data_IF_588680059050
#
_entry.id   IF_588680059050
#
_cell.length_a   1.000
_cell.length_b   1.000
_cell.length_c   1.000
_cell.angle_alpha   90.00
_cell.angle_beta   90.00
_cell.angle_gamma   90.00
#
_symmetry.space_group_name_H-M   'P 1'
#
loop_
_entity.id
_entity.type
_entity.pdbx_description
1 polymer ?
#
# COMPACT_ATOMS: atom_id res chain seq x y z
N UNK A 1 10.66 14.35 24.57
CA UNK A 1 11.85 13.60 25.00
C UNK A 1 13.08 13.65 24.10
N UNK A 2 12.68 14.20 22.83
CA UNK A 2 13.65 14.88 21.99
C UNK A 2 14.63 15.94 22.59
N UNK A 3 13.90 16.79 23.25
CA UNK A 3 14.26 18.33 23.29
C UNK A 3 14.77 18.28 24.50
N UNK A 4 14.23 17.49 25.72
CA UNK A 4 14.53 17.22 26.79
C UNK A 4 16.16 16.58 26.90
N UNK A 5 16.46 15.58 25.71
CA UNK A 5 18.00 15.07 25.41
C UNK A 5 18.42 15.95 24.91
N UNK A 6 18.02 17.08 24.14
CA UNK A 6 18.86 17.77 23.45
C UNK A 6 19.42 18.97 24.57
N UNK A 7 18.59 19.45 25.33
CA UNK A 7 18.72 20.13 26.73
C UNK A 7 19.57 19.59 27.93
N UNK A 8 19.73 18.21 27.41
CA UNK A 8 20.56 17.54 28.74
C UNK A 8 22.19 17.62 28.73
N UNK A 9 22.84 18.78 29.66
CA UNK A 9 24.30 18.84 29.25
C UNK A 9 24.81 17.73 29.41
N UNK A 10 24.56 16.48 30.22
CA UNK A 10 25.23 15.23 30.63
C UNK A 10 25.55 14.03 28.91
N UNK A 11 24.85 14.54 28.10
CA UNK A 11 24.53 13.86 26.60
C UNK A 11 25.57 14.27 25.56
N UNK A 12 26.63 13.82 24.97
CA UNK A 12 27.24 14.04 23.98
C UNK A 12 26.66 14.47 22.84
N UNK A 13 26.51 15.54 22.15
CA UNK A 13 25.85 15.71 21.12
C UNK A 13 26.45 16.08 19.67
N UNK A 14 26.14 15.70 18.98
CA UNK A 14 26.57 16.72 17.63
C UNK A 14 25.90 17.43 16.59
N UNK A 15 25.96 18.16 16.35
CA UNK A 15 25.09 19.22 15.46
C UNK A 15 25.24 18.85 14.16
N UNK A 16 24.49 18.62 13.09
CA UNK A 16 24.07 18.54 12.06
C UNK A 16 23.21 19.64 10.98
N UNK A 17 23.39 19.71 10.37
CA UNK A 17 22.55 20.62 9.06
C UNK A 17 21.49 19.85 8.70
N UNK A 18 20.10 19.69 9.24
CA UNK A 18 18.92 19.17 8.74
C UNK A 18 19.10 18.94 7.09
N UNK A 19 19.28 19.53 6.60
CA UNK A 19 19.55 19.67 4.82
C UNK A 19 20.77 19.00 4.42
N UNK A 20 21.87 19.08 4.72
CA UNK A 20 22.95 18.31 4.79
C UNK A 20 22.22 16.81 4.91
N UNK A 21 21.86 16.10 6.22
CA UNK A 21 21.40 15.22 6.34
C UNK A 21 20.43 14.63 5.20
N UNK A 22 19.36 15.18 4.43
CA UNK A 22 18.31 15.47 4.04
C UNK A 22 18.67 14.84 2.12
N UNK A 23 19.88 15.95 2.00
CA UNK A 23 20.85 15.43 0.59
C UNK A 23 21.47 14.28 1.01
N UNK A 24 21.98 13.26 2.19
CA UNK A 24 22.46 12.11 1.93
C UNK A 24 21.94 11.23 2.18
N UNK A 25 20.51 11.12 2.79
CA UNK A 25 19.38 10.00 2.25
C UNK A 25 19.07 10.85 0.74
N UNK A 26 19.00 11.69 0.67
CA UNK A 26 18.53 11.84 -1.00
C UNK A 26 19.11 10.88 -2.46
N UNK A 27 20.75 11.35 -2.04
CA UNK A 27 21.42 10.72 -2.74
C UNK A 27 21.66 8.89 -2.71
N UNK A 28 21.62 8.74 -1.40
CA UNK A 28 21.34 7.09 -1.21
C UNK A 28 20.46 6.58 -1.84
N UNK A 29 19.51 6.90 -1.72
CA UNK A 29 17.74 6.59 -2.24
C UNK A 29 18.54 6.58 -3.88
N UNK A 30 18.78 7.76 -4.80
CA UNK A 30 19.03 7.73 -5.68
C UNK A 30 20.16 6.82 -6.36
N UNK A 31 20.83 5.99 -5.83
CA UNK A 31 22.06 5.18 -5.93
C UNK A 31 21.88 3.76 -5.37
N UNK A 32 20.73 3.87 -4.76
CA UNK A 32 20.43 2.55 -4.43
C UNK A 32 18.97 1.87 -3.71
N UNK A 33 18.16 3.18 -3.93
CA UNK A 33 17.03 2.38 -3.48
C UNK A 33 16.25 2.70 -2.61
N UNK A 34 17.52 2.82 -1.29
CA UNK A 34 17.48 2.73 0.07
C UNK A 34 17.38 3.86 0.75
N UNK A 35 17.30 4.27 2.24
CA UNK A 35 16.60 3.75 2.95
C UNK A 35 14.93 3.78 2.54
N UNK A 36 14.18 3.33 2.59
CA UNK A 36 12.72 3.22 3.00
C UNK A 36 12.04 4.58 3.50
N UNK A 37 10.83 4.85 3.72
CA UNK A 37 10.38 5.79 4.29
C UNK A 37 9.46 5.42 5.28
N UNK A 38 8.97 5.86 6.11
CA UNK A 38 8.03 5.89 6.76
C UNK A 38 7.44 6.99 7.57
N UNK A 39 6.28 7.79 7.34
CA UNK A 39 5.40 8.72 7.58
C UNK A 39 4.68 8.78 9.32
N UNK A 40 5.09 8.20 10.19
CA UNK A 40 5.20 7.34 11.05
C UNK A 40 4.15 8.56 11.51
N UNK A 41 3.66 9.20 11.77
CA UNK A 41 3.28 10.60 12.35
C UNK A 41 2.00 10.41 12.18
N UNK A 42 1.64 9.96 10.62
CA UNK A 42 0.75 9.84 9.30
C UNK A 42 0.22 8.82 9.56
N UNK A 43 0.92 7.82 9.54
CA UNK A 43 0.35 6.20 9.60
C UNK A 43 -0.68 5.99 11.20
N UNK A 44 0.02 6.62 12.36
CA UNK A 44 -0.90 6.58 13.84
C UNK A 44 -1.89 7.23 13.59
N UNK A 45 -2.17 8.98 12.88
CA UNK A 45 -3.10 9.54 12.89
C UNK A 45 -4.43 9.02 12.10
N UNK A 46 -3.91 8.14 11.32
CA UNK A 46 -4.88 7.05 10.46
C UNK A 46 -5.20 5.80 10.92
N UNK A 47 -4.21 5.12 12.01
CA UNK A 47 -4.45 4.12 12.76
C UNK A 47 -5.99 4.42 13.49
N UNK A 48 -7.10 3.43 12.94
CA UNK A 48 -8.34 3.14 13.33
C UNK A 48 -8.20 2.07 15.00
N UNK A 49 -7.07 1.54 15.32
CA UNK A 49 -7.36 0.69 16.16
C UNK A 49 -6.19 1.19 17.82
N UNK A 50 -6.20 0.62 18.98
CA UNK A 50 -5.78 1.26 20.11
C UNK A 50 -4.21 1.02 20.04
N UNK A 51 -3.20 1.91 20.24
CA UNK A 51 -1.80 1.07 20.40
C UNK A 51 -1.50 2.37 19.07
N UNK A 52 0.09 1.61 19.29
CA UNK A 52 1.36 2.94 17.98
C UNK A 52 1.49 1.74 16.90
N UNK A 53 2.46 1.84 16.01
CA UNK A 53 2.70 1.85 14.56
C UNK A 53 3.79 2.15 15.03
N UNK A 54 5.17 1.13 14.97
CA UNK A 54 6.40 2.12 15.33
C UNK A 54 7.39 1.59 14.52
N UNK A 55 7.20 0.45 13.78
CA UNK A 55 7.48 0.43 12.34
C UNK A 55 6.96 -0.75 11.49
N UNK A 56 7.44 -1.15 10.25
CA UNK A 56 6.91 -1.99 8.75
C UNK A 56 7.74 -3.15 8.56
N UNK A 57 6.91 -3.68 7.92
CA UNK A 57 7.53 -4.86 7.50
C UNK A 57 8.89 -4.43 6.26
N UNK A 58 9.35 -5.23 5.16
CA UNK A 58 10.68 -4.95 4.10
C UNK A 58 9.79 -4.08 3.23
N UNK A 59 8.73 -4.59 2.59
CA UNK A 59 7.83 -4.13 1.87
C UNK A 59 7.22 -2.69 2.12
N UNK A 60 7.29 -2.24 3.64
CA UNK A 60 6.75 -0.95 3.84
C UNK A 60 5.27 -0.93 3.78
N UNK A 61 4.13 -1.75 3.62
CA UNK A 61 3.08 -2.55 3.28
C UNK A 61 2.43 -2.16 4.60
N UNK A 62 2.75 -3.15 5.59
CA UNK A 62 2.70 -3.67 6.79
C UNK A 62 2.65 -2.98 8.09
N UNK A 63 1.28 -2.01 8.48
CA UNK A 63 1.67 -0.84 9.37
C UNK A 63 0.47 -1.50 10.52
N UNK A 64 0.96 -2.02 11.53
CA UNK A 64 0.01 -2.94 12.49
C UNK A 64 0.20 -2.34 13.69
N UNK A 65 -0.13 -2.49 14.43
CA UNK A 65 0.12 -1.99 16.08
C UNK A 65 1.14 -2.85 16.28
N UNK A 66 2.27 -2.70 17.34
CA UNK A 66 3.33 -3.56 17.92
C UNK A 66 3.53 -3.70 19.34
N UNK A 67 3.94 -4.16 20.29
CA UNK A 67 4.57 -4.08 21.70
C UNK A 67 5.71 -4.46 21.55
N UNK A 68 6.41 -4.48 22.09
CA UNK A 68 7.72 -4.79 22.23
C UNK A 68 8.23 -5.67 23.21
N UNK A 69 8.97 -7.07 22.94
CA UNK A 69 9.42 -8.02 23.91
C UNK A 69 10.11 -7.62 24.64
N UNK A 70 10.25 -7.99 26.20
CA UNK A 70 11.93 -7.67 26.67
C UNK A 70 12.07 -9.36 26.79
N UNK A 71 13.52 -9.65 27.00
CA UNK A 71 14.02 -10.89 26.45
C UNK A 71 15.50 -10.97 27.71
N UNK A 72 15.71 -11.69 28.37
CA UNK A 72 16.69 -11.72 29.28
C UNK A 72 17.91 -12.05 28.56
N UNK A 73 19.22 -12.08 29.32
CA UNK A 73 20.47 -12.45 28.41
C UNK A 73 20.43 -13.79 27.79
N UNK A 74 19.49 -14.56 28.64
CA UNK A 74 19.19 -15.98 27.32
C UNK A 74 18.52 -15.94 26.17
N UNK A 75 18.04 -14.88 26.05
CA UNK A 75 17.08 -14.27 24.59
C UNK A 75 15.83 -15.69 25.10
N UNK A 76 15.09 -15.82 25.99
CA UNK A 76 13.94 -16.01 27.03
C UNK A 76 12.88 -14.37 27.21
N UNK A 77 12.14 -14.69 26.91
CA UNK A 77 10.89 -13.63 27.02
C UNK A 77 11.09 -13.55 28.71
N UNK A 78 11.25 -12.39 28.85
CA UNK A 78 10.61 -11.75 30.26
C UNK A 78 9.55 -10.95 29.91
N UNK A 79 9.30 -10.53 29.01
CA UNK A 79 7.23 -10.17 28.81
C UNK A 79 7.67 -10.16 27.19
N UNK A 80 6.54 -10.67 26.86
CA UNK A 80 6.05 -11.14 25.71
C UNK A 80 5.29 -10.01 25.10
N UNK A 81 5.86 -9.35 23.72
CA UNK A 81 5.40 -8.45 22.89
C UNK A 81 4.66 -9.00 21.74
N UNK A 82 4.01 -8.34 21.04
CA UNK A 82 3.01 -8.38 19.96
C UNK A 82 4.13 -8.15 18.71
N UNK A 83 4.78 -9.15 17.75
CA UNK A 83 4.92 -8.92 16.67
C UNK A 83 3.94 -9.09 15.56
N UNK A 84 4.07 -8.49 14.45
CA UNK A 84 3.36 -8.61 12.97
C UNK A 84 3.23 -9.55 12.05
N UNK A 85 2.70 -9.97 11.27
CA UNK A 85 2.99 -11.19 10.98
C UNK A 85 2.21 -10.24 8.27
N UNK A 86 2.53 -11.13 7.81
CA UNK A 86 2.00 -10.61 6.47
C UNK A 86 1.27 -11.45 6.03
N UNK A 87 0.50 -11.63 6.71
CA UNK A 87 -1.08 -12.11 5.65
C UNK A 87 -1.26 -11.92 4.64
N UNK A 88 -0.94 -11.62 3.43
CA UNK A 88 -1.12 -11.23 2.26
C UNK A 88 -1.93 -11.61 0.90
N UNK A 89 -2.54 -10.95 0.55
CA UNK A 89 -3.03 -11.50 -0.89
C UNK A 89 -3.82 -10.20 -1.92
N UNK A 90 -3.83 -10.54 -3.23
CA UNK A 90 -4.26 -9.50 -3.69
C UNK A 90 -4.98 -9.95 -4.58
N UNK A 91 -6.25 -8.81 -5.08
CA UNK A 91 -7.26 -8.76 -6.13
C UNK A 91 -6.11 -8.56 -7.15
N UNK A 92 -7.03 -9.42 -8.55
CA UNK A 92 -6.40 -8.79 -10.06
C UNK A 92 -7.60 -7.90 -10.38
N UNK A 93 -7.53 -6.39 -10.64
CA UNK A 93 -8.19 -5.53 -10.73
C UNK A 93 -9.45 -5.97 -11.88
N UNK A 94 -8.53 -6.50 -13.21
CA UNK A 94 -8.94 -6.74 -14.20
C UNK A 94 -10.31 -7.97 -14.35
N UNK A 95 -9.92 -8.97 -13.39
CA UNK A 95 -10.59 -9.86 -13.44
C UNK A 95 -11.82 -9.66 -12.44
N UNK A 96 -11.44 -9.16 -11.10
CA UNK A 96 -12.25 -8.44 -9.93
C UNK A 96 -13.43 -7.78 -10.81
N UNK A 97 -13.37 -6.89 -11.28
CA UNK A 97 -14.02 -5.61 -12.47
C UNK A 97 -15.12 -6.70 -13.04
N UNK A 98 -14.53 -8.04 -13.85
CA UNK A 98 -15.51 -8.60 -14.59
C UNK A 98 -16.29 -9.69 -13.83
N UNK A 99 -16.00 -9.58 -12.40
CA UNK A 99 -16.98 -10.80 -11.62
C UNK A 99 -18.49 -10.59 -11.46
N UNK A 100 -19.33 -11.54 -11.86
CA UNK A 100 -20.51 -11.44 -11.74
C UNK A 100 -20.98 -10.88 -10.54
N UNK A 101 -20.31 -11.11 -9.32
CA UNK A 101 -20.70 -10.39 -7.80
C UNK A 101 -19.28 -10.05 -7.24
N UNK A 102 -19.04 -8.87 -8.18
CA UNK A 102 -17.63 -8.40 -6.84
C UNK A 102 -18.02 -8.57 -5.39
N UNK A 103 -18.82 -7.95 -4.60
CA UNK A 103 -18.72 -8.11 -3.45
C UNK A 103 -18.52 -9.37 -2.68
N UNK A 104 -19.37 -10.62 -3.36
CA UNK A 104 -18.77 -12.04 -3.20
C UNK A 104 -17.61 -12.32 -3.47
N UNK A 105 -16.97 -11.64 -4.65
CA UNK A 105 -15.19 -12.03 -4.15
C UNK A 105 -14.34 -11.57 -3.61
N UNK A 106 -14.50 -10.07 -2.83
CA UNK A 106 -13.86 -9.54 -1.84
C UNK A 106 -14.21 -10.19 -0.76
N UNK A 107 -15.17 -11.06 -0.13
CA UNK A 107 -16.02 -11.87 0.68
C UNK A 107 -14.85 -12.46 0.73
N UNK A 108 -15.15 -13.44 -0.32
CA UNK A 108 -14.51 -14.80 -0.41
C UNK A 108 -13.18 -14.95 -0.09
N UNK A 109 -12.14 -13.67 -1.02
CA UNK A 109 -11.02 -13.25 -0.39
C UNK A 109 -10.54 -13.16 1.08
N UNK A 110 -11.90 -12.23 1.78
CA UNK A 110 -11.09 -12.08 2.99
C UNK A 110 -11.03 -12.98 4.05
N UNK A 111 -12.16 -14.43 3.45
CA UNK A 111 -12.28 -15.46 4.60
C UNK A 111 -11.14 -16.27 4.31
N UNK A 112 -10.75 -16.26 2.88
CA UNK A 112 -9.23 -17.01 2.23
C UNK A 112 -7.85 -16.88 3.52
N UNK A 113 -8.02 -15.33 3.54
CA UNK A 113 -6.63 -14.80 4.22
C UNK A 113 -7.11 -15.10 5.58
N UNK A 114 -8.46 -14.92 6.20
CA UNK A 114 -8.73 -15.50 7.34
C UNK A 114 -8.30 -16.40 8.24
N UNK A 115 -8.88 -17.61 6.91
CA UNK A 115 -7.90 -19.11 7.07
C UNK A 115 -6.63 -19.21 7.36
N UNK A 116 -5.52 -18.37 6.61
CA UNK A 116 -4.28 -18.50 6.77
C UNK A 116 -3.54 -17.52 7.36
N UNK A 117 -4.39 -16.79 7.94
CA UNK A 117 -3.65 -16.42 9.64
C UNK A 117 -4.35 -17.12 10.68
N UNK A 118 -5.35 -17.90 10.50
CA UNK A 118 -5.89 -18.93 11.82
C UNK A 118 -5.24 -19.90 11.61
N UNK A 119 -4.04 -20.46 10.47
CA UNK A 119 -3.76 -21.77 10.67
C UNK A 119 -2.38 -21.63 10.64
N UNK A 120 -1.34 -20.62 10.44
CA UNK A 120 -0.24 -19.76 10.39
C UNK A 120 0.09 -19.84 11.85
N UNK A 121 1.14 -21.36 12.35
CA UNK A 121 1.75 -21.29 13.15
C UNK A 121 3.12 -20.96 13.29
N UNK A 122 3.86 -19.84 13.79
CA UNK A 122 4.81 -19.56 14.32
C UNK A 122 5.52 -20.48 15.26
N UNK A 123 5.66 -21.20 15.69
CA UNK A 123 6.34 -21.64 16.96
C UNK A 123 7.97 -21.06 17.27
N UNK A 124 8.33 -20.93 16.09
CA UNK A 124 10.18 -20.32 16.34
C UNK A 124 10.03 -18.89 16.92
N UNK A 125 8.94 -18.01 16.65
CA UNK A 125 9.09 -17.15 17.28
C UNK A 125 7.61 -16.32 18.14
N UNK A 126 7.91 -16.30 19.32
CA UNK A 126 6.57 -16.52 20.07
C UNK A 126 5.36 -15.58 20.20
N UNK A 127 6.36 -14.10 19.48
CA UNK A 127 5.90 -12.69 19.30
C UNK A 127 5.25 -12.76 18.65
N UNK A 128 5.43 -13.25 17.30
CA UNK A 128 4.60 -13.27 16.02
C UNK A 128 3.27 -14.08 16.08
N UNK A 129 3.34 -14.99 16.80
CA UNK A 129 2.57 -16.08 17.33
C UNK A 129 0.86 -15.26 18.31
N UNK A 130 1.64 -15.00 19.17
CA UNK A 130 1.11 -13.89 19.80
C UNK A 130 0.15 -12.41 19.13
N UNK A 131 1.17 -11.99 18.44
CA UNK A 131 0.62 -11.10 17.30
C UNK A 131 -0.92 -11.42 16.69
N UNK A 132 -0.19 -12.35 15.91
CA UNK A 132 -1.11 -13.17 15.15
C UNK A 132 -2.89 -13.51 15.63
N UNK A 133 -2.48 -14.01 16.71
CA UNK A 133 -3.82 -14.13 17.05
C UNK A 133 -4.68 -13.53 18.08
N UNK A 134 -3.98 -12.63 18.02
CA UNK A 134 -4.73 -11.10 19.12
C UNK A 134 -5.39 -10.24 18.26
N UNK A 135 -4.26 -9.77 17.11
CA UNK A 135 -4.96 -8.97 15.74
C UNK A 135 -5.71 -9.55 14.95
N UNK A 136 -5.72 -11.14 14.37
CA UNK A 136 -6.09 -11.63 13.04
C UNK A 136 -6.03 -10.93 11.73
N UNK A 137 -5.11 -10.40 11.83
CA UNK A 137 -4.39 -8.69 10.75
C UNK A 137 -4.28 -9.81 9.39
N UNK A 138 -5.13 -9.42 8.62
CA UNK A 138 -4.45 -9.88 7.11
C UNK A 138 -4.61 -8.53 6.07
N UNK A 139 -3.97 -8.50 5.23
CA UNK A 139 -3.79 -7.35 3.97
C UNK A 139 -4.29 -8.00 2.71
N UNK A 140 -5.48 -7.08 2.64
CA UNK A 140 -5.89 -8.08 0.69
C UNK A 140 -5.59 -6.37 0.41
N UNK A 141 -4.92 -6.69 -0.61
CA UNK A 141 -4.27 -5.29 -1.53
C UNK A 141 -4.85 -5.23 -2.95
N UNK A 142 -4.41 -5.22 -3.90
CA UNK A 142 -4.87 -5.28 -5.53
C UNK A 142 -3.16 -5.31 -6.16
N UNK A 143 -3.39 -5.80 -7.52
CA UNK A 143 -2.72 -5.66 -8.87
C UNK A 143 -3.36 -5.74 -9.96
N UNK A 144 -2.35 -5.41 -11.18
CA UNK A 144 -2.95 -4.97 -12.03
C UNK A 144 -3.76 -3.31 -12.51
N UNK A 145 -3.50 -2.80 -11.47
CA UNK A 145 -3.80 -1.35 -12.32
C UNK A 145 -3.77 -0.54 -13.22
N UNK A 146 -2.74 -0.62 -13.68
CA UNK A 146 -2.02 0.07 -14.65
C UNK A 146 -2.73 -0.37 -16.45
N UNK A 147 -2.43 -2.36 -16.10
CA UNK A 147 -3.32 -2.97 -17.14
C UNK A 147 -4.85 -2.70 -17.03
N UNK A 148 -5.94 -2.70 -16.41
CA UNK A 148 -7.00 -2.43 -16.31
C UNK A 148 -7.34 -0.95 -17.15
N UNK A 149 -6.45 0.42 -16.60
CA UNK A 149 -6.66 1.71 -17.38
C UNK A 149 -6.21 1.84 -18.19
N UNK A 150 -4.97 0.98 -18.99
CA UNK A 150 -4.55 0.58 -20.47
C UNK A 150 -5.73 0.02 -21.19
N UNK A 151 -6.77 -1.10 -20.76
CA UNK A 151 -7.33 -2.15 -21.17
C UNK A 151 -8.66 -1.11 -21.35
N UNK A 152 -8.71 0.54 -20.89
CA UNK A 152 -10.07 0.68 -20.60
C UNK A 152 -9.62 1.89 -21.24
N UNK A 153 -8.63 2.22 -22.21
CA UNK A 153 -8.11 3.35 -22.92
C UNK A 153 -8.21 4.71 -21.57
N UNK A 154 -7.60 4.67 -20.71
CA UNK A 154 -7.35 5.57 -19.64
C UNK A 154 -6.27 5.70 -19.37
N UNK A 155 -5.76 7.14 -19.41
CA UNK A 155 -4.48 7.37 -18.65
C UNK A 155 -3.98 6.86 -17.42
N UNK A 156 -2.77 6.51 -17.28
CA UNK A 156 -2.65 6.51 -15.75
C UNK A 156 -2.37 8.07 -15.21
N UNK A 157 -2.80 8.27 -13.89
CA UNK A 157 -2.63 9.25 -13.32
C UNK A 157 -3.62 10.49 -13.78
N UNK A 158 -4.32 10.47 -14.41
CA UNK A 158 -5.39 11.17 -14.75
C UNK A 158 -6.95 10.93 -13.97
N UNK A 159 -7.29 12.36 -13.91
CA UNK A 159 -8.58 12.65 -13.11
C UNK A 159 -9.35 10.99 -12.97
N UNK A 160 -9.65 10.50 -14.13
CA UNK A 160 -10.97 9.29 -13.90
C UNK A 160 -9.72 8.42 -13.61
N UNK A 161 -8.73 8.16 -13.79
CA UNK A 161 -7.84 6.97 -13.02
C UNK A 161 -7.57 7.29 -11.39
N UNK A 162 -7.35 8.19 -11.00
CA UNK A 162 -7.70 8.22 -9.62
C UNK A 162 -9.17 8.35 -8.97
N UNK A 163 -10.02 8.85 -9.22
CA UNK A 163 -10.94 8.75 -9.26
C UNK A 163 -11.46 7.00 -9.24
N UNK A 164 -11.45 5.96 -10.60
CA UNK A 164 -11.51 4.94 -10.38
C UNK A 164 -10.80 4.14 -9.34
N UNK A 165 -9.59 4.49 -8.80
CA UNK A 165 -8.94 4.10 -8.09
C UNK A 165 -9.53 4.11 -6.50
N UNK A 166 -10.11 5.26 -6.20
CA UNK A 166 -10.37 6.04 -5.44
C UNK A 166 -11.80 5.15 -4.82
N UNK A 167 -13.11 5.03 -5.63
CA UNK A 167 -14.04 3.70 -5.50
C UNK A 167 -13.51 2.59 -5.57
N UNK A 168 -12.58 1.98 -6.18
CA UNK A 168 -12.45 0.78 -6.01
C UNK A 168 -12.11 0.16 -4.84
N UNK A 169 -10.87 0.49 -4.20
CA UNK A 169 -10.42 0.98 -2.72
C UNK A 169 -11.60 0.90 -1.61
N UNK A 170 -12.39 1.94 -1.91
CA UNK A 170 -13.53 1.90 -0.90
C UNK A 170 -14.49 1.08 -1.02
N UNK A 171 -14.69 0.47 -2.41
CA UNK A 171 -15.45 -0.64 -2.21
C UNK A 171 -14.38 -2.35 -1.67
N UNK A 172 -13.18 -2.19 -1.85
CA UNK A 172 -12.25 -3.31 -1.11
C UNK A 172 -12.55 -3.17 0.53
N UNK A 173 -12.75 -1.90 1.05
CA UNK A 173 -12.45 -1.42 2.29
C UNK A 173 -14.00 -2.09 3.01
N UNK A 174 -15.01 -1.78 2.26
CA UNK A 174 -16.17 -1.61 2.68
C UNK A 174 -16.60 -3.10 2.72
N UNK A 175 -16.24 -4.25 1.33
CA UNK A 175 -16.28 -5.63 1.68
C UNK A 175 -16.02 -6.07 2.68
N UNK A 176 -14.57 -5.89 2.69
CA UNK A 176 -13.81 -6.65 3.94
C UNK A 176 -14.19 -5.99 5.14
N UNK A 177 -14.81 -5.05 5.47
CA UNK A 177 -15.36 -4.91 7.13
C UNK A 177 -16.30 -5.68 6.68
N UNK A 178 -17.48 -5.48 6.02
CA UNK A 178 -18.34 -6.69 5.56
C UNK A 178 -18.13 -8.13 6.44
N UNK A 179 -17.47 -8.23 5.54
CA UNK A 179 -17.00 -10.16 6.30
C UNK A 179 -16.39 -10.00 7.32
N UNK A 180 -15.09 -8.94 7.63
CA UNK A 180 -14.60 -9.33 9.17
C UNK A 180 -15.94 -9.08 10.14
N UNK A 181 -17.32 -8.46 9.66
CA UNK A 181 -17.92 -8.12 10.83
C UNK A 181 -19.05 -9.54 11.08
N UNK A 182 -19.15 -10.35 9.70
CA UNK A 182 -19.63 -11.78 10.03
C UNK A 182 -18.91 -12.41 10.22
N UNK A 183 -17.82 -12.60 10.00
CA UNK A 183 -16.83 -14.12 10.76
C UNK A 183 -16.88 -13.46 12.25
N UNK A 184 -16.73 -12.12 13.05
CA UNK A 184 -16.73 -11.71 14.29
C UNK A 184 -18.15 -12.10 14.90
N UNK A 185 -19.29 -12.17 14.38
CA UNK A 185 -20.54 -12.53 14.85
C UNK A 185 -20.84 -14.08 14.46
N UNK A 186 -19.78 -15.30 13.59
CA UNK A 186 -20.34 -16.12 13.79
C UNK A 186 -19.22 -16.88 14.69
N UNK A 187 -18.44 -16.28 15.05
CA UNK A 187 -17.47 -16.89 16.15
C UNK A 187 -17.45 -16.69 17.01
N UNK A 188 -18.41 -15.15 17.42
CA UNK A 188 -18.44 -14.97 18.76
C UNK A 188 -17.24 -14.36 19.01
N UNK A 189 -16.12 -13.75 18.47
CA UNK A 189 -15.08 -13.42 18.46
C UNK A 189 -14.85 -12.05 17.83
N UNK A 190 -13.66 -10.98 18.56
CA UNK A 190 -13.25 -9.94 17.99
C UNK A 190 -11.73 -9.69 18.05
N UNK A 191 -10.86 -8.77 17.53
CA UNK A 191 -9.53 -8.55 17.29
C UNK A 191 -9.34 -7.64 19.09
N UNK A 192 -8.24 -8.17 19.70
CA UNK A 192 -8.22 -7.95 20.91
C UNK A 192 -8.24 -6.37 20.73
N UNK A 193 -8.72 -5.86 21.90
CA UNK A 193 -8.90 -4.27 22.14
C UNK A 193 -9.89 -3.99 21.18
N UNK A 194 -10.71 -4.32 20.97
CA UNK A 194 -11.85 -3.89 19.85
C UNK A 194 -12.30 -2.87 20.35
N UNK A 195 -13.07 -2.53 21.71
CA UNK A 195 -13.79 -1.50 22.20
C UNK A 195 -13.40 -0.55 22.47
N UNK A 196 -11.73 -0.14 22.18
CA UNK A 196 -11.00 1.28 22.15
C UNK A 196 -10.30 1.58 20.80
N UNK A 197 -11.38 0.70 19.74
CA UNK A 197 -11.19 1.71 18.21
C UNK A 197 -11.77 2.21 17.72
N UNK A 198 -11.80 3.04 17.00
CA UNK A 198 -12.81 3.98 16.31
C UNK A 198 -14.03 3.10 15.11
N UNK A 199 -13.51 2.00 15.65
CA UNK A 199 -14.33 0.69 14.86
C UNK A 199 -15.88 0.58 15.94
N UNK A 200 -15.05 0.91 17.16
CA UNK A 200 -16.60 0.14 18.31
C UNK A 200 -17.23 1.61 18.56
N UNK A 201 -16.66 2.82 18.88
CA UNK A 201 -17.14 4.16 18.91
C UNK A 201 -17.64 4.57 17.57
N UNK A 202 -17.35 3.95 16.57
CA UNK A 202 -17.97 4.24 15.23
C UNK A 202 -17.67 5.49 14.52
N UNK A 203 -16.41 6.46 15.10
CA UNK A 203 -15.98 7.62 14.54
C UNK A 203 -15.24 7.06 13.12
N UNK A 204 -14.92 5.58 12.59
CA UNK A 204 -14.51 5.51 11.80
C UNK A 204 -14.94 5.69 10.15
N UNK A 205 -16.45 5.10 10.78
CA UNK A 205 -17.49 5.23 9.40
C UNK A 205 -17.50 7.23 9.33
N UNK A 206 -17.63 7.87 9.90
CA UNK A 206 -17.93 9.04 10.19
C UNK A 206 -18.10 9.79 8.72
N UNK A 207 -16.79 9.86 8.09
CA UNK A 207 -16.42 10.33 6.60
C UNK A 207 -17.03 9.65 5.32
N UNK A 208 -17.75 8.29 5.56
CA UNK A 208 -18.10 7.05 4.68
C UNK A 208 -19.82 7.73 4.99
N UNK A 209 -20.15 7.71 6.11
CA UNK A 209 -21.71 7.93 5.94
C UNK A 209 -22.38 9.63 5.55
N UNK A 210 -21.09 10.63 5.91
CA UNK A 210 -21.28 12.17 5.35
C UNK A 210 -20.83 12.42 4.07
N UNK A 211 -19.92 11.25 3.86
CA UNK A 211 -18.90 11.45 2.81
C UNK A 211 -19.52 11.84 0.94
N UNK A 212 -19.32 11.82 -0.29
CA UNK A 212 -20.07 11.39 -1.31
C UNK A 212 -18.47 10.41 -1.97
N UNK A 213 -19.07 9.27 -1.62
CA UNK A 213 -18.36 8.47 -2.64
C UNK A 213 -18.66 7.60 -3.63
N UNK A 214 -19.37 8.10 -4.61
CA UNK A 214 -20.37 8.11 -5.95
C UNK A 214 -19.18 8.31 -6.95
N UNK A 215 -19.26 7.63 -7.93
CA UNK A 215 -18.70 7.92 -9.09
C UNK A 215 -19.53 9.53 -9.24
N UNK A 216 -18.72 9.90 -10.25
CA UNK A 216 -18.37 11.47 -10.15
C UNK A 216 -18.69 11.61 -11.98
N UNK A 217 -17.68 11.40 -12.85
CA UNK A 217 -17.44 11.08 -14.34
C UNK A 217 -18.40 10.38 -14.91
N UNK A 218 -18.88 10.45 -15.78
CA UNK A 218 -19.68 9.60 -16.25
C UNK A 218 -18.29 7.93 -16.76
N UNK A 219 -17.45 8.22 -17.76
CA UNK A 219 -16.60 7.43 -17.66
C UNK A 219 -16.42 6.29 -16.64
N UNK A 220 -16.08 6.76 -15.45
CA UNK A 220 -16.01 5.84 -14.25
C UNK A 220 -17.61 5.51 -13.90
N UNK A 221 -18.71 6.25 -14.05
CA UNK A 221 -19.52 5.15 -13.62
C UNK A 221 -20.17 3.89 -14.54
N UNK A 222 -19.58 4.45 -16.12
CA UNK A 222 -19.93 3.40 -16.97
C UNK A 222 -18.98 2.21 -16.51
N UNK A 223 -17.59 2.42 -15.91
CA UNK A 223 -16.62 1.12 -15.01
C UNK A 223 -17.27 0.22 -14.33
N UNK A 224 -18.16 1.09 -13.67
CA UNK A 224 -18.72 0.70 -12.51
C UNK A 224 -20.41 -0.11 -12.58
N UNK A 225 -20.48 0.34 -14.09
CA UNK A 225 -21.94 -0.51 -14.21
C UNK A 225 -22.51 -1.69 -13.48
N UNK A 226 -23.44 -1.46 -12.98
CA UNK A 226 -23.59 -3.56 -12.54
C UNK A 226 -23.10 -3.63 -10.97
N UNK A 227 -22.26 -2.79 -10.62
CA UNK A 227 -21.32 -3.49 -9.56
C UNK A 227 -21.90 -2.16 -7.92
N UNK A 228 -22.45 -3.15 -6.87
CA UNK A 228 -22.68 -2.19 -6.00
C UNK A 228 -22.02 -1.58 -5.27
N UNK A 229 -22.16 -0.02 -5.07
CA UNK A 229 -21.26 1.41 -4.89
C UNK A 229 -22.87 1.68 -3.21
N UNK A 230 -21.91 1.15 -1.97
CA UNK A 230 -22.81 1.88 -0.92
C UNK A 230 -22.74 2.89 -0.60
N UNK A 231 -24.38 3.38 -0.42
CA UNK A 231 -24.64 4.44 -0.13
C UNK A 231 -23.96 5.25 1.42
N UNK A 232 -24.50 6.45 2.15
CA UNK A 232 -24.05 7.04 3.45
C UNK A 232 -24.76 5.87 3.97
N UNK A 233 -26.34 5.38 3.49
CA UNK A 233 -26.80 4.67 4.62
C UNK A 233 -26.44 3.46 4.34
N UNK A 234 -26.02 2.56 3.71
CA UNK A 234 -25.87 1.22 3.89
C UNK A 234 -24.09 1.15 4.77
N UNK A 235 -23.48 2.49 4.67
CA UNK A 235 -22.17 2.51 5.53
C UNK A 235 -22.94 2.86 6.97
N UNK A 236 -24.13 3.69 7.16
CA UNK A 236 -24.54 3.65 8.67
C UNK A 236 -25.11 2.40 8.73
N UNK A 237 -25.38 1.83 8.07
CA UNK A 237 -26.03 -0.32 8.52
C UNK A 237 -24.59 -0.88 9.33
N UNK A 238 -23.83 -0.68 8.32
CA UNK A 238 -22.57 -0.78 8.33
C UNK A 238 -22.00 -0.49 9.88
N UNK A 239 -22.05 0.40 10.01
CA UNK A 239 -21.26 0.98 11.32
C UNK A 239 -22.37 0.56 12.55
N UNK A 240 -23.42 0.68 12.66
CA UNK A 240 -24.52 -0.54 13.79
C UNK A 240 -23.93 -1.93 14.21
N UNK A 241 -24.13 -2.71 12.63
CA UNK A 241 -23.85 -3.80 12.96
C UNK A 241 -22.44 -4.18 13.09
N UNK A 242 -21.10 -2.74 13.02
CA UNK A 242 -19.75 -3.41 13.66
C UNK A 242 -19.89 -2.95 15.45
N UNK A 243 -20.25 -1.75 15.35
CA UNK A 243 -20.91 -1.48 16.91
C UNK A 243 -21.39 -2.82 17.90
N UNK A 244 -22.62 -3.22 17.07
CA UNK A 244 -22.96 -4.08 17.96
C UNK A 244 -22.41 -5.87 17.89
N UNK A 245 -21.57 -6.64 16.88
CA UNK A 245 -21.15 -7.53 16.73
C UNK A 245 -19.55 -7.69 16.40
N UNK A 246 -18.76 -6.59 16.71
CA UNK A 246 -17.29 -5.95 16.46
C UNK A 246 -16.82 -6.27 15.21
N UNK A 247 -15.00 -6.31 14.92
CA UNK A 247 -14.69 -7.04 13.87
C UNK A 247 -13.91 -8.01 14.48
N UNK A 248 -13.77 -8.82 13.41
CA UNK A 248 -12.52 -9.79 13.60
C UNK A 248 -11.22 -9.72 13.33
N UNK A 249 -10.43 -8.73 12.64
CA UNK A 249 -9.84 -8.17 11.81
C UNK A 249 -9.68 -7.26 12.35
N UNK A 250 -7.93 -6.83 13.06
CA UNK A 250 -8.10 -5.71 13.41
C UNK A 250 -7.47 -4.65 12.06
N UNK A 251 -6.90 -5.57 11.05
CA UNK A 251 -6.15 -4.94 9.98
C UNK A 251 -6.58 -5.66 8.90
N UNK A 252 -6.73 -5.10 7.47
CA UNK A 252 -7.89 -5.89 6.31
C UNK A 252 -7.05 -5.67 5.47
N UNK A 253 -6.89 -4.33 5.29
CA UNK A 253 -6.05 -3.87 3.78
C UNK A 253 -4.37 -3.51 3.93
N UNK A 254 -3.45 -4.30 2.72
CA UNK A 254 -2.47 -4.03 2.52
C UNK A 254 -2.10 -3.72 1.26
N UNK A 255 -1.26 -2.84 0.61
CA UNK A 255 -0.97 -3.08 -1.17
C UNK A 255 0.55 -3.74 -1.30
N UNK A 256 0.64 -4.70 -1.41
CA UNK A 256 1.86 -5.16 -1.72
C UNK A 256 2.52 -4.98 -3.19
N UNK A 257 4.00 -5.26 -3.53
CA UNK A 257 4.57 -4.92 -4.32
C UNK A 257 4.13 -6.11 -5.94
N UNK A 258 3.84 -6.86 -5.47
CA UNK A 258 3.04 -8.15 -6.60
C UNK A 258 4.42 -8.27 -7.43
N UNK A 259 5.64 -8.95 -7.58
CA UNK A 259 6.26 -8.81 -8.37
C UNK A 259 6.37 -9.93 -9.16
N UNK A 260 6.09 -11.47 -8.30
CA UNK A 260 6.26 -12.25 -9.05
C UNK A 260 4.45 -13.27 -9.69
N UNK A 261 3.82 -13.00 -8.78
CA UNK A 261 2.47 -13.02 -8.50
C UNK A 261 1.70 -12.15 -9.53
N UNK A 262 2.58 -11.26 -10.36
CA UNK A 262 1.40 -10.05 -11.18
C UNK A 262 2.00 -11.06 -13.04
N UNK A 263 2.94 -11.80 -12.76
CA UNK A 263 2.76 -12.80 -13.79
C UNK A 263 2.24 -14.03 -14.37
N UNK A 264 2.03 -14.54 -13.50
CA UNK A 264 1.04 -15.63 -12.79
C UNK A 264 -0.47 -15.19 -13.49
N UNK A 265 -0.56 -14.31 -12.90
CA UNK A 265 -2.33 -13.78 -13.03
C UNK A 265 -2.05 -12.73 -14.46
N UNK A 266 -0.95 -12.40 -15.39
CA UNK A 266 -1.13 -11.54 -16.12
C UNK A 266 -1.50 -9.84 -16.27
N UNK A 267 -1.19 -9.27 -15.43
CA UNK A 267 -1.17 -8.68 -14.77
C UNK A 267 -0.46 -6.99 -14.76
N UNK A 268 -0.09 -6.14 -14.74
CA UNK A 268 1.03 -5.33 -14.62
C UNK A 268 0.71 -5.98 -12.54
N UNK A 269 2.36 -5.54 -11.87
CA UNK A 269 2.46 -5.48 -10.56
C UNK A 269 1.50 -4.39 -9.50
N UNK A 270 1.30 -4.58 -8.43
CA UNK A 270 0.43 -3.92 -8.00
C UNK A 270 -0.11 -2.81 -8.28
N UNK A 271 -0.13 -1.08 -7.60
CA UNK A 271 -1.41 0.04 -8.30
C UNK A 271 -0.17 0.65 -9.33
N UNK A 272 1.18 0.45 -9.37
CA UNK A 272 2.15 1.38 -9.89
C UNK A 272 1.95 1.23 -11.39
N UNK A 273 2.44 2.32 -12.06
CA UNK A 273 2.61 1.68 -13.68
C UNK A 273 3.82 1.03 -13.91
N UNK A 274 3.55 0.69 -15.16
CA UNK A 274 4.49 -0.40 -16.03
C UNK A 274 6.11 0.28 -16.27
N UNK A 275 7.20 -0.50 -16.10
CA UNK A 275 8.56 0.22 -16.75
C UNK A 275 8.94 -0.04 -17.87
N UNK A 276 8.42 -0.99 -18.55
CA UNK A 276 8.39 -1.12 -20.06
C UNK A 276 6.77 -1.80 -20.56
N UNK A 277 7.14 -1.79 -21.77
CA UNK A 277 5.87 -2.08 -22.16
C UNK A 277 6.17 -3.72 -23.07
N UNK A 278 7.41 -3.92 -22.63
CA UNK A 278 7.92 -5.41 -23.05
C UNK A 278 9.36 -5.18 -22.16
N UNK A 279 8.82 -6.48 -21.20
CA UNK A 279 10.15 -6.36 -20.16
C UNK A 279 10.91 -8.19 -20.75
N UNK A 280 12.54 -7.53 -20.65
CA UNK A 280 13.24 -8.58 -21.02
C UNK A 280 13.41 -9.37 -19.21
N UNK A 281 13.57 -10.40 -19.37
CA UNK A 281 14.22 -11.27 -18.13
C UNK A 281 15.09 -12.39 -18.43
N UNK A 282 16.21 -12.86 -18.21
CA UNK A 282 17.28 -13.53 -18.30
C UNK A 282 16.95 -14.43 -17.29
N UNK A 283 16.22 -15.48 -17.69
CA UNK A 283 16.32 -16.93 -16.82
C UNK A 283 17.58 -18.08 -16.89
N UNK A 284 18.23 -18.46 -15.86
CA UNK A 284 19.19 -19.14 -16.22
C UNK A 284 18.99 -20.43 -17.32
N UNK A 285 17.82 -21.19 -17.31
CA UNK A 285 17.97 -22.24 -17.73
C UNK A 285 17.06 -21.88 -19.09
N UNK A 286 16.63 -20.93 -19.14
CA UNK A 286 15.53 -20.70 -20.81
C UNK A 286 16.05 -19.57 -21.27
N UNK A 287 17.10 -19.16 -20.98
CA UNK A 287 17.65 -17.99 -21.45
C UNK A 287 16.95 -16.53 -21.43
N UNK A 288 16.84 -15.74 -22.65
CA UNK A 288 16.03 -14.53 -22.54
C UNK A 288 14.55 -14.72 -22.93
N UNK A 289 13.60 -14.19 -22.08
CA UNK A 289 12.39 -14.30 -21.66
C UNK A 289 11.45 -13.05 -21.83
N UNK A 290 10.52 -12.84 -22.63
CA UNK A 290 9.96 -11.36 -23.13
C UNK A 290 9.01 -11.21 -22.56
N UNK A 291 8.45 -10.83 -21.47
CA UNK A 291 6.70 -10.52 -21.03
C UNK A 291 6.58 -8.78 -21.93
N UNK A 292 5.52 -9.23 -22.39
CA UNK A 292 4.72 -7.93 -23.16
C UNK A 292 3.81 -7.47 -22.29
N UNK A 293 3.11 -6.34 -21.82
CA UNK A 293 2.23 -5.84 -21.05
C UNK A 293 1.02 -6.82 -21.33
N UNK A 294 -0.16 -6.42 -20.28
CA UNK A 294 -1.17 -7.51 -20.42
C UNK A 294 -2.39 -6.88 -21.47
N UNK A 295 -2.46 -7.33 -22.50
CA UNK A 295 -3.08 -6.63 -23.74
C UNK A 295 -2.67 -5.58 -24.49
N UNK A 296 -1.29 -5.76 -24.09
CA UNK A 296 -1.05 -5.09 -25.04
C UNK A 296 -0.81 -5.17 -26.25
N UNK A 297 -1.43 -4.15 -27.45
CA UNK A 297 -2.40 -3.96 -29.03
C UNK A 297 -2.29 -2.61 -29.41
N UNK A 298 -2.37 -2.52 -30.44
CA UNK A 298 -2.09 -0.85 -31.19
C UNK A 298 -2.79 0.27 -30.37
N UNK A 299 -3.95 -0.60 -30.06
CA UNK A 299 -5.16 0.83 -29.35
C UNK A 299 -4.45 1.08 -27.66
N UNK A 300 -3.84 -0.14 -27.04
CA UNK A 300 -3.74 0.37 -25.59
C UNK A 300 -2.29 1.16 -25.74
N UNK A 301 -1.79 0.69 -26.49
CA UNK A 301 -0.11 1.12 -25.88
C UNK A 301 0.07 2.60 -25.88
N UNK A 302 -0.82 3.42 -26.31
CA UNK A 302 -0.36 4.82 -26.24
C UNK A 302 -0.98 5.26 -24.22
N UNK A 303 -1.85 4.39 -24.16
CA UNK A 303 -1.70 4.26 -22.71
C UNK A 303 -0.90 3.61 -21.58
N UNK A 304 -0.06 2.92 -22.25
CA UNK A 304 0.85 2.14 -21.42
C UNK A 304 2.24 2.68 -21.52
N UNK A 305 2.02 4.04 -20.90
CA UNK A 305 3.74 5.06 -20.52
C UNK A 305 4.29 4.02 -19.99
N UNK A 306 5.78 4.47 -19.37
CA UNK A 306 6.69 3.76 -18.84
C UNK A 306 6.22 4.78 -17.83
N UNK A 307 6.57 4.05 -16.33
CA UNK A 307 6.47 4.76 -14.70
C UNK A 307 7.39 5.70 -15.25
N UNK A 308 8.85 5.92 -16.10
CA UNK A 308 10.29 6.88 -15.69
C UNK A 308 9.72 8.22 -16.86
N UNK A 309 8.54 7.61 -17.77
CA UNK A 309 8.13 9.03 -18.75
C UNK A 309 6.75 9.59 -17.77
N UNK A 310 6.52 9.45 -16.64
CA UNK A 310 4.97 9.78 -15.84
C UNK A 310 5.88 10.84 -15.06
N UNK A 311 5.02 11.88 -14.46
CA UNK A 311 5.26 12.82 -13.31
C UNK A 311 4.39 12.04 -11.87
N UNK A 312 6.15 12.08 -11.46
CA UNK A 312 5.46 11.43 -9.91
C UNK A 312 4.21 11.99 -8.90
N UNK A 313 4.10 13.06 -9.64
CA UNK A 313 2.84 13.74 -8.49
C UNK A 313 1.85 12.79 -8.49
N UNK A 314 1.68 12.62 -10.20
CA UNK A 314 0.31 11.85 -10.72
C UNK A 314 0.39 10.52 -10.05
N UNK A 315 1.29 9.86 -10.23
CA UNK A 315 1.49 8.69 -9.65
C UNK A 315 1.20 8.24 -7.88
N UNK A 316 1.45 9.59 -7.15
CA UNK A 316 1.74 9.65 -6.03
C UNK A 316 -0.06 9.84 -5.63
N UNK A 317 -0.58 11.13 -6.69
CA UNK A 317 -2.25 10.79 -6.51
C UNK A 317 -2.89 9.79 -6.35
N UNK A 318 -2.44 8.57 -7.72
CA UNK A 318 -3.27 7.94 -7.61
C UNK A 318 -3.12 6.71 -6.57
N UNK A 319 -1.94 6.81 -5.66
CA UNK A 319 -1.79 6.09 -4.76
C UNK A 319 -2.28 6.79 -3.35
N UNK A 320 -2.56 8.32 -3.32
CA UNK A 320 -3.54 8.68 -2.49
C UNK A 320 -4.71 8.31 -1.97
N UNK A 321 -5.17 8.19 -3.42
CA UNK A 321 -6.78 7.89 -3.34
C UNK A 321 -6.76 6.48 -2.77
N UNK A 322 -5.70 5.44 -2.81
CA UNK A 322 -5.98 4.01 -2.31
C UNK A 322 -5.80 4.61 -0.83
N UNK A 323 -4.83 4.85 -0.66
CA UNK A 323 -4.46 5.32 0.80
C UNK A 323 -5.47 5.94 1.49
N UNK A 324 -6.29 6.49 1.50
CA UNK A 324 -7.54 6.74 2.03
C UNK A 324 -8.40 5.98 2.97
N UNK A 325 -8.55 5.20 1.90
CA UNK A 325 -9.57 3.84 2.53
C UNK A 325 -8.40 2.39 3.00
N UNK A 326 -7.49 2.29 2.91
CA UNK A 326 -6.31 1.19 3.50
C UNK A 326 -5.96 1.62 4.62
N UNK A 327 -6.21 0.75 5.42
CA UNK A 327 -5.94 0.74 6.88
C UNK A 327 -4.29 0.67 7.29
N UNK A 328 -3.49 -0.30 6.41
CA UNK A 328 -2.41 -0.40 6.47
C UNK A 328 -1.39 0.81 5.27
N UNK A 329 -0.48 0.33 4.92
CA UNK A 329 0.18 0.77 3.72
C UNK A 329 -0.03 -0.07 2.64
N UNK A 330 0.63 1.14 1.65
CA UNK A 330 1.00 0.97 0.20
C UNK A 330 2.72 0.95 -0.37
N UNK A 331 3.02 -0.05 -0.61
CA UNK A 331 4.45 -0.26 -1.67
C UNK A 331 4.49 1.20 -2.30
N UNK A 332 4.84 2.08 -2.02
CA UNK A 332 4.56 3.10 -3.30
C UNK A 332 6.46 3.31 -3.94
N UNK A 333 6.15 3.15 -4.79
CA UNK A 333 7.76 3.26 -5.71
C UNK A 333 7.71 4.58 -6.16
N UNK A 334 8.56 5.44 -6.27
CA UNK A 334 8.64 6.19 -7.20
C UNK A 334 9.83 5.99 -7.86
N UNK A 335 9.30 6.63 -9.27
CA UNK A 335 10.59 6.23 -10.50
C UNK A 335 10.95 7.17 -11.07
N UNK A 336 12.42 7.79 -11.05
CA UNK A 336 13.21 8.41 -11.23
C UNK A 336 14.18 8.50 -12.80
N UNK A 337 14.11 9.24 -13.30
CA UNK A 337 15.41 9.57 -14.14
C UNK A 337 16.50 10.47 -14.00
N UNK A 338 17.80 10.32 -14.45
CA UNK A 338 19.28 11.13 -14.25
C UNK A 338 18.79 12.46 -15.20
N UNK A 339 18.13 12.49 -16.30
CA UNK A 339 17.57 13.11 -17.13
C UNK A 339 16.08 12.81 -17.59
N UNK A 340 15.65 14.26 -17.59
CA UNK A 340 14.21 14.11 -17.59
C UNK A 340 14.08 14.54 -19.08
N UNK A 341 12.68 13.89 -19.74
CA UNK A 341 12.47 14.48 -20.92
C UNK A 341 11.67 16.20 -20.71
N UNK A 342 12.06 16.80 -21.59
CA UNK A 342 11.18 18.30 -21.36
C UNK A 342 9.81 18.38 -21.19
N UNK A 343 9.35 18.97 -20.08
CA UNK A 343 7.95 19.38 -19.64
C UNK A 343 7.57 18.10 -18.80
N UNK A 344 8.30 17.17 -19.11
CA UNK A 344 7.81 16.22 -17.63
C UNK A 344 7.39 16.30 -16.47
N UNK A 345 7.66 17.21 -15.82
CA UNK A 345 7.45 18.30 -14.92
C UNK A 345 7.33 19.65 -15.17
N UNK A 346 5.80 19.83 -15.16
CA UNK A 346 5.25 21.12 -15.32
C UNK A 346 5.88 21.73 -14.00
N UNK A 347 6.23 21.29 -12.52
CA UNK A 347 6.89 22.18 -11.46
C UNK A 347 8.19 22.30 -11.64
N UNK A 348 9.15 21.54 -12.57
CA UNK A 348 10.43 21.82 -12.39
C UNK A 348 10.94 22.75 -13.30
N UNK A 349 11.80 23.23 -13.31
CA UNK A 349 12.89 23.73 -14.55
C UNK A 349 13.74 23.50 -14.22
N UNK A 350 14.21 22.91 -15.80
CA UNK A 350 15.26 22.05 -16.11
C UNK A 350 15.25 20.64 -16.23
N UNK A 351 16.05 20.11 -17.17
CA UNK A 351 16.10 18.25 -17.26
C UNK A 351 16.66 17.43 -16.22
N UNK A 352 17.62 18.03 -15.51
CA UNK A 352 18.52 17.05 -14.61
C UNK A 352 18.33 17.04 -13.69
N UNK A 353 17.44 15.56 -12.95
CA UNK A 353 17.11 15.04 -11.71
C UNK A 353 18.07 15.58 -10.36
N UNK A 354 17.36 15.85 -9.60
CA UNK A 354 18.16 16.44 -8.21
C UNK A 354 17.91 16.13 -7.18
N UNK A 355 18.79 16.06 -6.17
CA UNK A 355 18.29 15.58 -4.54
C UNK A 355 17.47 16.51 -3.97
N UNK A 356 16.98 17.95 -4.49
CA UNK A 356 16.08 19.07 -4.21
C UNK A 356 14.69 18.25 -4.27
N UNK A 357 14.51 17.60 -5.68
CA UNK A 357 13.56 16.94 -6.65
C UNK A 357 12.78 16.00 -5.85
N UNK A 358 13.74 14.82 -5.57
CA UNK A 358 13.53 13.90 -4.70
C UNK A 358 12.64 14.49 -3.23
N UNK A 359 13.46 15.24 -2.74
CA UNK A 359 12.97 16.33 -1.37
C UNK A 359 11.34 16.98 -1.73
N UNK A 360 10.95 17.13 -2.55
CA UNK A 360 9.74 17.87 -3.60
C UNK A 360 8.70 16.91 -3.15
N UNK A 361 8.72 15.61 -3.92
CA UNK A 361 8.01 14.19 -4.04
C UNK A 361 7.71 13.65 -2.75
N UNK A 362 8.75 13.60 -2.00
CA UNK A 362 8.84 12.78 -0.50
C UNK A 362 7.65 13.88 0.71
N UNK A 363 8.02 15.45 0.24
CA UNK A 363 6.74 16.27 0.85
C UNK A 363 5.66 16.52 0.21
N UNK A 364 5.52 16.07 -1.14
CA UNK A 364 4.26 15.95 -1.51
C UNK A 364 3.59 14.99 -1.28
N UNK A 365 3.97 13.56 -1.34
CA UNK A 365 3.43 12.62 -0.76
C UNK A 365 2.96 12.38 0.56
N UNK A 366 3.48 13.12 1.21
CA UNK A 366 3.53 13.25 2.68
C UNK A 366 2.12 14.13 3.45
N UNK A 367 2.40 14.91 2.35
CA UNK A 367 1.47 15.79 2.51
C UNK A 367 -0.15 15.55 1.51
N UNK A 368 0.35 14.67 0.92
CA UNK A 368 -0.91 14.04 0.11
C UNK A 368 -1.75 12.55 1.19
N UNK A 369 -1.01 12.45 2.33
CA UNK A 369 -1.50 11.39 3.51
C UNK A 369 -0.70 10.26 3.28
N UNK A 370 0.59 10.52 2.31
CA UNK A 370 1.00 8.89 2.00
C UNK A 370 1.55 8.27 3.64
N UNK A 371 1.28 7.28 3.36
CA UNK A 371 2.11 6.25 5.45
C UNK A 371 3.58 6.22 4.84
N UNK A 372 3.87 5.54 3.95
CA UNK A 372 5.14 4.87 3.07
C UNK A 372 5.83 5.16 2.38
N UNK A 373 7.20 5.50 1.73
CA UNK A 373 7.68 5.53 0.42
C UNK A 373 8.57 3.78 0.47
N UNK A 374 8.20 3.07 -0.66
CA UNK A 374 9.05 1.57 -0.82
C UNK A 374 10.69 2.48 -1.33
N UNK A 375 10.77 1.73 -2.69
CA UNK A 375 11.77 2.18 -3.25
C UNK A 375 11.49 3.39 -3.93
N UNK A 376 12.85 3.93 -4.53
CA UNK A 376 13.17 4.74 -5.05
C UNK A 376 14.00 4.28 -6.19
N UNK A 377 13.62 3.85 -7.14
CA UNK A 377 14.17 3.30 -8.66
C UNK A 377 14.64 4.71 -9.36
N UNK A 378 16.39 5.00 -10.10
CA UNK A 378 16.74 5.43 -10.36
C UNK A 378 16.83 4.90 -12.22
N UNK A 379 16.41 5.43 -13.28
CA UNK A 379 16.80 4.93 -14.28
C UNK A 379 17.93 5.96 -14.93
N UNK A 380 19.10 4.93 -15.41
CA UNK A 380 20.39 5.92 -15.85
C UNK A 380 20.64 6.44 -17.18
N UNK A 381 21.27 6.84 -18.06
CA UNK A 381 21.44 7.26 -19.90
C UNK A 381 21.89 6.21 -20.25
N UNK A 382 22.79 5.86 -19.04
CA UNK A 382 23.45 4.39 -20.06
C UNK A 382 22.70 3.40 -19.87
N UNK A 383 21.27 3.22 -19.84
CA UNK A 383 20.24 1.93 -19.84
C UNK A 383 19.98 1.39 -18.45
N UNK A 384 21.11 1.62 -17.70
CA UNK A 384 20.70 0.69 -16.30
C UNK A 384 19.51 0.97 -15.59
N UNK A 385 19.21 0.55 -14.99
CA UNK A 385 18.23 0.74 -13.67
C UNK A 385 18.56 0.63 -12.20
N UNK A 386 18.91 0.91 -11.59
CA UNK A 386 19.31 1.34 -9.94
C UNK A 386 18.18 0.75 -9.45
N UNK A 387 18.37 0.24 -8.69
CA UNK A 387 17.65 -0.25 -7.50
C UNK A 387 16.53 -1.49 -7.74
N UNK A 388 16.41 -2.26 -9.27
CA UNK A 388 15.59 -2.88 -9.33
C UNK A 388 16.34 -3.70 -9.11
N UNK A 389 17.21 -4.41 -8.77
CA UNK A 389 17.87 -5.67 -8.97
C UNK A 389 18.05 -6.48 -7.49
N UNK A 390 17.47 -5.74 -6.05
CA UNK A 390 18.15 -6.09 -4.94
C UNK A 390 17.12 -6.67 -4.01
N UNK A 391 15.87 -6.93 -4.56
CA UNK A 391 15.01 -7.56 -3.59
C UNK A 391 15.11 -8.93 -4.52
N UNK A 392 16.04 -9.96 -4.07
CA UNK A 392 15.86 -11.34 -4.27
C UNK A 392 14.38 -11.70 -2.47
N UNK A 393 14.49 -11.44 -2.38
CA UNK A 393 13.49 -11.75 -1.23
C UNK A 393 11.31 -11.79 -1.75
N UNK A 394 11.72 -11.29 -3.07
CA UNK A 394 10.60 -11.22 -3.91
C UNK A 394 10.66 -11.96 -4.84
N UNK A 395 11.96 -12.74 -5.26
CA UNK A 395 11.34 -13.54 -5.99
C UNK A 395 11.98 -14.83 -5.23
N UNK A 396 10.85 -15.80 -5.04
CA UNK A 396 11.13 -17.34 -4.63
C UNK A 396 9.77 -17.31 -5.32
#
# INVERSE_FOLDING_TARGET
>A
KYDELVANPRIRKTKIKARDLETEISKLQQESGYPYVINIDTANRSNPVDGKIIMSNLCSEILQVQTPSVLNDSQEYLTMGTDVSCNLGSTNIVNLMKSPDFGRSVRTMTRALTYVTDHSHISAVLSIEAGNSQAHSIGLGAMGLHSYLAQNLIDYGSKTAVEFTNIYFMLLNYWTLVESNNIARERKETFHNFEKSKYADGTYFDKYVTGDYQPQSDRVKELFEGIFIPSGQDWAELRDNVKADGLYHQNRLAVAPNGSISYINDVSASIHPITQRIEERQEKKIGKIYYPAAGLSTETIPFYKSAYDMDMRKVIDVYAAATEHVDQGLSLTLFLRSELPKALYEWKKGNKQTTRDLSILRNYAFNKGIKSIYYIRTFTDDGEEVGANQCESCVI
#
